data_IF_219055095697
#
_entry.id   IF_219055095697
#
_cell.length_a   1.000
_cell.length_b   1.000
_cell.length_c   1.000
_cell.angle_alpha   90.00
_cell.angle_beta   90.00
_cell.angle_gamma   90.00
#
_symmetry.space_group_name_H-M   'P 1'
#
loop_
_entity.id
_entity.type
_entity.pdbx_description
1 polymer ?
#
# COMPACT_ATOMS: atom_id res chain seq x y z
N UNK A 1 -16.34 -7.84 -5.08
CA UNK A 1 -15.18 -7.28 -5.08
C UNK A 1 -14.42 -8.66 -4.34
N UNK A 2 -13.06 -8.80 -5.12
CA UNK A 2 -12.35 -9.46 -4.70
C UNK A 2 -10.85 -9.16 -4.23
N UNK A 3 -10.31 -7.79 -4.60
CA UNK A 3 -9.21 -7.09 -4.54
C UNK A 3 -9.45 -5.76 -3.75
N UNK A 4 -8.46 -5.59 -2.36
CA UNK A 4 -8.65 -3.69 -2.62
C UNK A 4 -6.87 -3.60 -2.76
N UNK A 5 -6.48 -2.68 -3.57
CA UNK A 5 -5.41 -2.24 -4.18
C UNK A 5 -5.04 -1.29 -3.14
N UNK A 6 -3.89 -1.19 -2.54
CA UNK A 6 -2.90 -0.24 -1.93
C UNK A 6 -1.88 0.26 -2.37
N UNK A 7 -1.93 1.79 -3.30
CA UNK A 7 -0.54 2.59 -3.67
C UNK A 7 -0.39 3.40 -2.47
N UNK A 8 0.81 3.89 -2.42
CA UNK A 8 1.79 5.24 -1.44
C UNK A 8 2.87 4.68 -2.02
N UNK A 9 3.82 6.11 -1.68
CA UNK A 9 5.18 5.97 -2.09
C UNK A 9 5.69 5.49 -0.38
N UNK A 10 7.19 4.70 -0.14
CA UNK A 10 7.51 4.41 0.55
C UNK A 10 7.66 5.82 1.69
N UNK A 11 6.86 5.51 3.27
CA UNK A 11 6.85 6.23 4.06
C UNK A 11 5.64 7.40 4.20
N UNK A 12 5.02 7.30 3.37
CA UNK A 12 3.34 7.21 3.07
C UNK A 12 2.57 7.24 4.41
N UNK A 13 3.07 6.05 5.05
CA UNK A 13 1.95 5.92 6.16
C UNK A 13 1.35 4.54 5.65
N UNK A 14 0.87 4.33 4.78
CA UNK A 14 -0.15 3.58 3.97
C UNK A 14 -0.24 2.31 4.85
N UNK A 15 0.35 2.02 5.82
CA UNK A 15 -0.10 0.63 6.48
C UNK A 15 -0.96 1.13 7.85
N UNK A 16 -1.14 2.19 8.17
CA UNK A 16 -2.05 2.98 9.31
C UNK A 16 -3.49 3.13 8.16
N UNK A 17 -3.44 3.60 7.33
CA UNK A 17 -4.42 3.57 6.68
C UNK A 17 -5.30 1.68 6.29
N UNK A 18 -4.04 0.92 5.61
CA UNK A 18 -4.56 -0.56 5.43
C UNK A 18 -5.24 -0.77 6.76
N UNK A 19 -4.27 -0.54 7.84
CA UNK A 19 -5.14 -1.28 9.18
C UNK A 19 -6.66 -0.60 9.78
N UNK A 20 -6.72 0.18 8.80
CA UNK A 20 -8.16 0.46 9.27
C UNK A 20 -9.46 -0.04 8.25
N UNK A 21 -8.59 -0.53 7.41
CA UNK A 21 -9.36 -1.66 6.16
C UNK A 21 -9.33 -3.21 6.73
N UNK A 22 -8.10 -3.63 7.06
CA UNK A 22 -7.82 -4.83 7.20
C UNK A 22 -8.74 -5.36 8.68
N UNK A 23 -9.29 -4.86 9.93
CA UNK A 23 -10.09 -5.50 10.50
C UNK A 23 -11.60 -5.10 10.33
N UNK A 24 -11.72 -5.24 9.05
CA UNK A 24 -13.23 -5.15 8.49
C UNK A 24 -13.75 -6.68 8.40
N UNK A 25 -14.64 -7.64 8.96
CA UNK A 25 -14.94 -8.67 8.80
C UNK A 25 -15.14 -9.44 7.50
N UNK A 26 -15.31 -8.31 6.86
CA UNK A 26 -14.94 -8.65 5.07
C UNK A 26 -13.55 -9.46 4.93
N UNK A 27 -12.63 -9.07 4.95
CA UNK A 27 -10.95 -8.84 4.69
C UNK A 27 -10.81 -10.75 4.81
N UNK A 28 -10.41 -10.98 4.33
CA UNK A 28 -9.48 -11.85 4.17
C UNK A 28 -8.22 -11.91 4.97
N UNK A 29 -8.19 -12.84 6.49
CA UNK A 29 -6.67 -12.41 7.08
C UNK A 29 -5.88 -13.69 7.35
N UNK A 30 -5.80 -14.29 6.52
CA UNK A 30 -5.00 -15.43 6.38
C UNK A 30 -3.70 -15.13 5.42
N UNK A 31 -3.20 -14.27 5.31
CA UNK A 31 -2.01 -13.93 4.59
C UNK A 31 -0.83 -13.70 5.19
N UNK A 32 0.20 -14.56 4.86
CA UNK A 32 1.66 -14.75 5.34
C UNK A 32 2.06 -13.51 6.30
N UNK A 33 1.71 -11.89 5.61
CA UNK A 33 2.35 -10.89 6.19
C UNK A 33 1.75 -10.55 7.03
N UNK A 34 1.39 -11.04 8.00
CA UNK A 34 0.67 -10.65 9.08
C UNK A 34 1.85 -11.52 10.25
N UNK A 35 2.75 -12.22 9.76
CA UNK A 35 4.10 -12.67 10.85
C UNK A 35 5.15 -11.70 10.61
N UNK A 36 5.45 -10.87 9.53
CA UNK A 36 6.15 -9.71 9.06
C UNK A 36 6.39 -8.53 9.85
N UNK A 37 6.89 -8.62 11.06
CA UNK A 37 7.31 -7.41 11.90
C UNK A 37 8.52 -6.66 11.71
N UNK A 38 8.44 -5.77 11.95
CA UNK A 38 10.04 -4.67 11.99
C UNK A 38 9.61 -3.73 12.82
N UNK A 39 10.50 -3.15 13.39
CA UNK A 39 11.00 -1.79 14.39
C UNK A 39 11.28 -0.60 13.87
N UNK A 40 10.11 0.17 14.82
CA UNK A 40 10.47 1.56 13.91
C UNK A 40 11.78 2.70 14.54
N UNK A 41 12.38 1.75 15.36
CA UNK A 41 13.86 2.47 16.78
C UNK A 41 14.73 1.09 16.40
N UNK A 42 15.97 1.69 16.70
CA UNK A 42 16.75 0.71 17.13
C UNK A 42 16.72 0.13 18.43
N UNK A 43 15.67 0.59 19.43
CA UNK A 43 15.61 -0.18 20.46
C UNK A 43 14.85 -1.70 20.28
N UNK A 44 13.72 -1.66 19.10
CA UNK A 44 13.04 -2.73 19.11
C UNK A 44 11.73 -2.87 20.30
N UNK A 45 11.47 -1.86 20.40
CA UNK A 45 10.48 -1.10 21.37
C UNK A 45 8.81 -0.98 20.49
N UNK A 46 9.27 -0.17 19.48
CA UNK A 46 7.92 -0.19 18.73
C UNK A 46 7.55 -0.74 17.23
N UNK A 47 7.28 -1.92 17.48
CA UNK A 47 7.09 -3.04 16.73
C UNK A 47 5.79 -2.20 15.42
N UNK A 48 5.95 -2.69 14.09
CA UNK A 48 4.91 -2.37 13.33
C UNK A 48 4.52 -3.72 12.16
N UNK A 49 3.73 -4.73 12.30
CA UNK A 49 3.04 -5.67 11.67
C UNK A 49 2.74 -4.91 10.12
N UNK A 50 3.29 -6.08 9.03
CA UNK A 50 2.25 -5.39 7.90
C UNK A 50 1.14 -6.18 7.88
N UNK A 51 0.27 -5.76 7.52
CA UNK A 51 -1.49 -6.28 7.30
C UNK A 51 -1.54 -6.16 5.91
N UNK A 52 -2.20 -7.22 5.34
CA UNK A 52 -2.48 -7.02 3.91
C UNK A 52 -1.06 -7.61 3.03
N UNK A 53 -1.70 -8.49 1.81
CA UNK A 53 -0.14 -8.96 1.16
C UNK A 53 0.59 -7.52 0.82
N UNK A 54 1.79 -7.42 0.60
CA UNK A 54 3.09 -6.66 0.30
C UNK A 54 3.55 -7.26 -0.60
N UNK A 55 3.63 -6.43 -2.00
CA UNK A 55 4.40 -6.81 -3.48
C UNK A 55 5.00 -5.87 -3.83
N UNK A 56 6.33 -6.11 -3.81
CA UNK A 56 7.07 -4.99 -4.86
C UNK A 56 8.46 -5.95 -5.61
N UNK A 57 9.23 -5.39 -5.86
CA UNK A 57 10.76 -5.61 -6.21
C UNK A 57 11.67 -6.38 -5.12
N UNK A 58 12.32 -7.60 -5.04
CA UNK A 58 12.88 -7.74 -3.94
C UNK A 58 12.24 -8.20 -2.90
N UNK A 59 10.98 -8.19 -2.91
CA UNK A 59 9.91 -8.46 -1.67
C UNK A 59 10.04 -10.17 -2.29
N UNK A 60 9.19 -10.62 -0.99
CA UNK A 60 8.39 -12.32 -1.26
C UNK A 60 8.21 -12.47 -2.23
N UNK A 61 6.55 -11.46 -2.57
CA UNK A 61 6.07 -11.70 -3.96
C UNK A 61 6.37 -10.34 -5.04
N UNK A 62 5.83 -10.75 -5.80
CA UNK A 62 6.07 -9.24 -6.57
C UNK A 62 7.40 -9.06 -7.66
N UNK A 63 8.09 -10.30 -7.74
CA UNK A 63 9.67 -10.42 -8.24
C UNK A 63 9.67 -10.06 -9.20
N UNK A 64 8.24 -10.08 -10.44
CA UNK A 64 8.45 -9.44 -11.74
C UNK A 64 7.72 -7.89 -12.01
N UNK A 65 7.58 -7.46 -11.14
CA UNK A 65 6.90 -6.06 -10.73
C UNK A 65 7.94 -4.63 -11.21
N UNK A 66 8.83 -4.64 -11.10
CA UNK A 66 10.33 -4.07 -11.87
C UNK A 66 9.94 -3.58 -13.07
N UNK A 67 10.23 -4.63 -13.44
CA UNK A 67 10.35 -5.17 -15.38
C UNK A 67 9.26 -5.54 -16.01
N UNK A 68 8.35 -6.37 -15.67
CA UNK A 68 7.33 -6.83 -16.38
C UNK A 68 5.84 -7.00 -16.07
N UNK A 69 5.64 -5.82 -15.31
CA UNK A 69 4.29 -5.82 -14.35
C UNK A 69 2.87 -5.60 -15.35
N UNK A 70 3.57 -4.73 -16.19
CA UNK A 70 2.44 -4.30 -17.53
C UNK A 70 2.82 -5.74 -18.11
N UNK A 71 3.07 -6.10 -18.48
CA UNK A 71 3.31 -7.49 -19.85
C UNK A 71 2.81 -8.90 -19.38
N UNK A 72 2.53 -8.86 -17.97
CA UNK A 72 1.83 -10.00 -17.52
C UNK A 72 0.08 -9.86 -17.77
N UNK A 73 -0.05 -11.21 -17.69
CA UNK A 73 -1.35 -11.54 -17.97
C UNK A 73 -2.27 -10.77 -16.88
N UNK A 74 -3.63 -10.92 -16.41
CA UNK A 74 -4.45 -10.82 -15.32
C UNK A 74 -4.52 -12.38 -14.56
N UNK A 75 -4.26 -13.60 -14.95
CA UNK A 75 -4.24 -14.44 -14.44
C UNK A 75 -3.05 -14.88 -13.94
N UNK A 76 -2.27 -14.40 -14.45
CA UNK A 76 -0.90 -14.31 -13.69
C UNK A 76 -0.79 -13.46 -12.60
N UNK A 77 -0.67 -12.91 -12.88
CA UNK A 77 -1.11 -11.45 -11.91
C UNK A 77 -2.44 -11.62 -10.32
N UNK A 78 -2.91 -12.61 -11.01
CA UNK A 78 -4.38 -13.39 -9.90
C UNK A 78 -3.45 -14.11 -9.01
N UNK A 79 -2.32 -14.97 -9.81
CA UNK A 79 -1.95 -16.50 -9.32
C UNK A 79 -1.19 -15.76 -8.15
N UNK A 80 -0.50 -14.57 -8.59
CA UNK A 80 0.52 -13.80 -7.52
C UNK A 80 -0.36 -13.26 -6.58
N UNK A 81 -1.19 -12.74 -6.37
CA UNK A 81 -1.86 -12.03 -5.55
C UNK A 81 -2.56 -12.56 -4.45
N UNK A 82 -2.98 -14.28 -5.23
CA UNK A 82 -3.81 -15.18 -4.26
C UNK A 82 -3.11 -15.76 -3.58
N UNK A 83 -1.39 -16.23 -3.59
CA UNK A 83 -0.64 -17.00 -3.53
C UNK A 83 -0.09 -16.39 -1.80
N UNK A 84 -0.33 -15.38 -0.85
CA UNK A 84 -0.25 -15.42 0.21
C UNK A 84 -1.50 -15.72 0.73
N UNK A 85 -2.58 -16.13 0.42
CA UNK A 85 -3.93 -16.32 0.88
C UNK A 85 -4.38 -17.61 0.90
N UNK A 86 -5.31 -18.48 2.43
CA UNK A 86 -5.60 -19.20 2.15
C UNK A 86 -7.03 -19.41 2.44
N UNK A 87 -7.67 -18.45 2.90
CA UNK A 87 -9.01 -18.04 3.69
C UNK A 87 -9.75 -17.50 2.28
N UNK A 88 -10.78 -17.66 2.68
CA UNK A 88 -12.25 -16.43 2.05
C UNK A 88 -12.47 -14.75 2.51
N UNK A 89 -12.67 -14.34 1.35
CA UNK A 89 -12.97 -12.63 1.64
C UNK A 89 -12.16 -11.70 0.66
N UNK A 90 -12.16 -10.12 0.47
CA UNK A 90 -11.26 -9.22 0.12
C UNK A 90 -9.79 -9.50 0.70
N UNK A 91 -9.16 -9.38 -0.27
CA UNK A 91 -7.92 -9.66 -0.47
C UNK A 91 -6.94 -8.19 -0.83
N UNK A 92 -6.15 -7.90 0.40
CA UNK A 92 -5.66 -6.65 0.26
C UNK A 92 -4.55 -6.85 -0.26
N UNK A 93 -4.03 -6.17 -1.15
CA UNK A 93 -2.83 -6.15 -2.00
C UNK A 93 -2.22 -5.15 -2.13
N UNK A 94 -0.93 -5.12 -1.88
CA UNK A 94 -0.35 -3.20 -1.17
C UNK A 94 1.08 -3.00 -1.86
N UNK A 95 0.98 -2.38 -3.01
CA UNK A 95 2.55 -1.89 -3.63
C UNK A 95 2.78 -0.68 -3.62
N UNK A 96 3.90 -0.37 -3.72
CA UNK A 96 4.74 0.69 -3.70
C UNK A 96 4.70 1.07 -5.35
N UNK A 97 4.25 0.10 -6.08
CA UNK A 97 5.12 -0.09 -7.46
C UNK A 97 3.32 0.56 -8.67
N UNK A 98 2.36 0.05 -7.63
CA UNK A 98 1.06 0.48 -7.67
C UNK A 98 1.04 2.05 -8.19
N UNK A 99 2.12 2.78 -7.24
CA UNK A 99 2.24 4.15 -7.49
C UNK A 99 2.47 4.69 -8.54
N UNK A 100 3.07 4.04 -9.28
CA UNK A 100 3.40 4.98 -10.44
C UNK A 100 1.92 4.86 -11.77
N UNK A 101 2.09 6.02 -11.97
CA UNK A 101 0.95 6.09 -13.48
C UNK A 101 0.75 4.91 -14.11
N UNK A 102 1.19 4.94 -14.81
CA UNK A 102 1.27 3.49 -16.13
C UNK A 102 0.48 2.33 -14.79
N UNK A 103 1.04 2.28 -14.26
CA UNK A 103 0.52 0.79 -13.17
C UNK A 103 -1.26 1.16 -12.48
N UNK A 104 -1.42 2.72 -12.09
CA UNK A 104 -3.09 3.09 -11.55
C UNK A 104 -3.51 2.70 -13.13
N UNK A 105 -3.21 3.34 -14.26
CA UNK A 105 -3.93 3.01 -15.74
C UNK A 105 -4.58 1.76 -15.70
N UNK A 106 -3.07 0.35 -15.53
CA UNK A 106 -3.20 -0.59 -15.74
C UNK A 106 -4.31 -1.74 -14.95
N UNK A 107 -3.88 -1.36 -13.63
CA UNK A 107 -5.02 -1.80 -12.39
C UNK A 107 -6.33 -1.64 -12.90
N UNK A 108 -6.56 -0.46 -13.19
CA UNK A 108 -8.53 -0.18 -13.79
C UNK A 108 -8.58 -0.62 -14.63
N UNK A 109 -7.72 -0.95 -15.72
CA UNK A 109 -8.43 -1.26 -16.53
C UNK A 109 -8.50 -2.84 -16.65
N UNK A 110 -7.67 -3.66 -15.76
CA UNK A 110 -7.67 -4.51 -15.49
C UNK A 110 -8.72 -5.37 -14.31
N UNK A 111 -8.88 -5.06 -13.64
CA UNK A 111 -9.68 -5.01 -12.44
C UNK A 111 -10.65 -3.93 -12.42
N UNK A 112 -11.58 -3.46 -12.81
CA UNK A 112 -12.67 -2.42 -12.89
C UNK A 112 -13.52 -2.10 -11.88
N UNK A 113 -13.61 -3.43 -11.46
CA UNK A 113 -14.80 -3.59 -10.30
C UNK A 113 -13.83 -3.79 -8.59
N UNK A 114 -12.25 -3.33 -8.95
CA UNK A 114 -11.63 -3.18 -7.47
C UNK A 114 -10.87 -2.06 -7.45
N UNK A 115 -11.94 -1.39 -6.21
CA UNK A 115 -11.26 -0.30 -5.57
C UNK A 115 -9.51 -0.18 -5.71
N UNK A 116 -8.71 1.08 -5.92
CA UNK A 116 -7.83 1.48 -5.62
C UNK A 116 -7.45 2.25 -4.52
N UNK A 117 -7.14 2.09 -3.65
CA UNK A 117 -7.20 3.38 -2.26
C UNK A 117 -5.54 3.83 -2.28
N UNK A 118 -5.02 5.21 -3.03
CA UNK A 118 -4.26 5.76 -3.02
C UNK A 118 -4.02 6.66 -1.65
N UNK A 119 -2.13 6.37 -1.45
CA UNK A 119 -1.73 6.87 0.10
C UNK A 119 -0.92 8.29 -0.31
N UNK A 120 -1.38 9.27 -0.30
CA UNK A 120 -0.24 10.49 -0.60
C UNK A 120 0.17 11.30 0.44
N UNK A 121 1.55 11.72 0.93
CA UNK A 121 2.03 12.42 1.70
C UNK A 121 3.26 12.93 0.92
N UNK A 122 3.54 14.28 1.96
CA UNK A 122 4.38 15.23 0.82
C UNK A 122 6.02 14.42 1.07
N UNK A 123 6.83 14.63 -0.13
CA UNK A 123 8.29 13.78 -0.47
C UNK A 123 8.96 13.79 0.64
N UNK A 124 9.44 15.37 1.77
CA UNK A 124 10.31 15.40 3.20
C UNK A 124 9.39 14.39 4.01
N UNK A 125 8.12 14.49 3.96
CA UNK A 125 7.67 14.23 5.15
C UNK A 125 7.53 12.16 4.97
N UNK A 126 7.86 11.92 3.62
CA UNK A 126 7.94 10.60 3.73
C UNK A 126 9.14 9.73 3.64
N UNK A 127 10.09 11.29 2.80
CA UNK A 127 11.70 10.31 3.23
C UNK A 127 11.89 10.84 5.07
N UNK A 128 11.91 11.82 5.47
CA UNK A 128 11.73 12.17 7.05
C UNK A 128 11.23 11.18 7.81
N UNK A 129 10.14 10.18 7.43
CA UNK A 129 9.48 9.15 7.88
C UNK A 129 10.47 7.80 7.92
N UNK A 130 10.76 7.66 6.57
CA UNK A 130 11.93 6.44 6.20
C UNK A 130 13.04 6.50 6.84
N UNK A 131 13.55 7.46 6.78
CA UNK A 131 14.84 7.75 7.38
C UNK A 131 15.12 7.48 8.69
N UNK A 132 13.57 8.07 9.34
CA UNK A 132 13.45 7.81 10.89
C UNK A 132 13.03 6.48 11.46
N UNK A 133 12.37 5.73 10.58
CA UNK A 133 12.16 4.20 10.89
C UNK A 133 13.47 2.98 10.47
N UNK A 134 14.85 4.07 10.41
CA UNK A 134 16.08 3.48 10.57
C UNK A 134 15.36 1.78 9.04
N UNK A 135 14.90 2.77 7.71
CA UNK A 135 15.19 1.76 7.08
C UNK A 135 16.39 1.21 5.65
N UNK A 136 17.06 2.10 6.19
CA UNK A 136 18.81 2.19 5.87
C UNK A 136 19.23 0.47 6.49
N UNK A 137 18.69 0.14 7.78
CA UNK A 137 19.01 -0.99 8.53
C UNK A 137 17.88 -2.39 8.72
N UNK A 138 17.02 -2.01 7.75
CA UNK A 138 16.62 -3.40 7.54
C UNK A 138 16.68 -3.70 5.98
N UNK A 139 16.97 -4.71 6.11
CA UNK A 139 17.69 -5.66 5.00
C UNK A 139 16.15 -6.17 4.02
N UNK A 140 16.00 -5.66 3.72
CA UNK A 140 14.82 -6.03 2.54
C UNK A 140 16.12 -6.60 1.62
N UNK A 141 16.16 -8.06 1.41
CA UNK A 141 17.17 -8.57 0.40
C UNK A 141 16.82 -8.10 -1.09
N UNK A 142 18.02 -7.30 -1.92
CA UNK A 142 17.80 -7.04 -2.66
C UNK A 142 16.52 -5.77 -3.68
N UNK A 143 16.33 -4.82 -2.24
CA UNK A 143 15.45 -3.93 -2.93
C UNK A 143 16.83 -2.57 -3.17
N UNK A 144 17.10 -2.36 -4.47
CA UNK A 144 18.03 -1.82 -4.84
C UNK A 144 17.20 -0.35 -4.23
N UNK A 145 16.13 0.21 -4.33
CA UNK A 145 15.17 1.50 -4.11
C UNK A 145 15.77 2.36 -2.59
N UNK A 146 16.51 1.34 -1.97
CA UNK A 146 16.95 1.64 -0.49
C UNK A 146 18.59 1.54 -0.15
N UNK A 147 19.28 1.59 -1.38
CA UNK A 147 20.40 1.75 -0.95
C UNK A 147 21.13 3.06 -0.72
N UNK A 148 20.78 4.08 -1.13
CA UNK A 148 20.76 5.52 -0.39
C UNK A 148 19.50 6.28 -0.59
N UNK A 149 19.67 7.61 0.46
CA UNK A 149 18.84 8.66 0.17
C UNK A 149 18.53 9.27 -1.23
N UNK A 150 19.14 9.17 -2.10
CA UNK A 150 19.29 10.07 -3.34
C UNK A 150 17.86 9.38 -4.38
N UNK A 151 18.53 7.42 -3.89
CA UNK A 151 17.55 6.85 -5.25
C UNK A 151 16.11 6.78 -4.39
N UNK A 152 16.53 6.41 -2.69
CA UNK A 152 14.88 6.50 -2.04
C UNK A 152 13.73 8.28 -2.63
N UNK A 153 14.45 9.00 -2.65
CA UNK A 153 13.94 10.26 -2.79
C UNK A 153 13.50 10.57 -4.01
N UNK A 154 13.96 10.09 -5.32
CA UNK A 154 13.63 10.03 -6.36
C UNK A 154 12.66 9.09 -6.41
N UNK A 155 12.43 8.05 -5.88
CA UNK A 155 11.24 6.87 -5.86
C UNK A 155 10.04 7.78 -5.41
N UNK A 156 10.14 8.36 -4.28
CA UNK A 156 9.40 8.69 -3.73
C UNK A 156 8.66 10.16 -4.46
N UNK A 157 9.22 10.51 -4.74
CA UNK A 157 9.24 11.85 -5.96
C UNK A 157 8.33 11.06 -6.74
N UNK A 158 8.58 10.24 -7.19
CA UNK A 158 8.01 9.66 -8.89
C UNK A 158 6.59 9.05 -8.56
N UNK A 159 6.68 8.05 -7.70
CA UNK A 159 5.57 7.55 -7.13
C UNK A 159 4.19 8.88 -6.80
N UNK A 160 4.68 9.75 -5.62
CA UNK A 160 3.65 10.55 -5.42
C UNK A 160 3.03 11.47 -6.54
N UNK A 161 4.12 11.79 -7.66
CA UNK A 161 3.78 13.05 -9.34
C UNK A 161 2.61 11.68 -9.57
N UNK A 162 2.92 10.26 -9.52
CA UNK A 162 1.36 9.07 -10.25
C UNK A 162 0.53 8.99 -9.53
N UNK A 163 0.30 9.42 -8.14
CA UNK A 163 -0.28 9.77 -7.29
C UNK A 163 -1.52 10.92 -7.16
N UNK A 164 -0.41 11.80 -7.53
CA UNK A 164 -1.37 12.88 -8.17
C UNK A 164 -1.68 13.49 -9.22
N UNK A 165 -1.06 12.79 -9.99
CA UNK A 165 -1.80 12.65 -11.32
C UNK A 165 -2.68 11.70 -11.29
N UNK A 166 -3.54 10.96 -10.74
CA UNK A 166 -4.43 10.00 -10.58
C UNK A 166 -5.45 10.94 -9.56
N UNK A 167 -4.89 11.80 -8.78
CA UNK A 167 -5.75 12.89 -8.17
C UNK A 167 -6.31 13.77 -8.88
N UNK A 168 -5.40 14.65 -9.96
CA UNK A 168 -6.12 15.65 -10.60
C UNK A 168 -7.02 15.03 -11.90
N UNK A 169 -7.04 13.93 -12.66
CA UNK A 169 -6.79 13.51 -13.68
C UNK A 169 -8.14 12.50 -13.26
N UNK A 170 -8.13 11.61 -12.53
CA UNK A 170 -9.62 10.44 -12.49
C UNK A 170 -10.60 11.02 -11.22
N UNK A 171 -9.95 11.88 -10.51
CA UNK A 171 -10.97 12.47 -9.71
C UNK A 171 -11.64 11.36 -8.63
N UNK A 172 -10.73 10.99 -7.82
CA UNK A 172 -11.46 9.86 -6.90
C UNK A 172 -12.45 10.20 -6.12
N UNK A 173 -12.91 9.53 -5.07
CA UNK A 173 -13.26 9.95 -3.70
C UNK A 173 -12.11 10.26 -2.80
N UNK A 174 -12.88 11.29 -2.33
CA UNK A 174 -11.72 11.86 -1.08
C UNK A 174 -12.52 11.57 0.47
N UNK A 175 -11.44 10.86 1.26
CA UNK A 175 -11.42 10.31 2.58
C UNK A 175 -11.06 11.12 2.98
N UNK A 176 -12.25 11.06 3.94
CA UNK A 176 -11.64 12.50 5.34
C UNK A 176 -11.63 11.60 6.79
N UNK A 177 -12.23 10.83 6.68
CA UNK A 177 -12.15 9.56 8.12
C UNK A 177 -12.48 8.08 7.78
N UNK A 178 -11.81 7.50 8.46
CA UNK A 178 -12.14 5.78 8.68
C UNK A 178 -13.68 5.49 8.19
N UNK A 179 -14.38 5.93 8.62
CA UNK A 179 -15.74 5.76 8.45
C UNK A 179 -16.17 5.85 7.16
N UNK A 180 -15.90 6.96 6.65
CA UNK A 180 -15.96 7.57 4.97
C UNK A 180 -15.40 6.55 4.23
N UNK A 181 -14.15 6.24 4.79
CA UNK A 181 -13.51 4.85 4.13
C UNK A 181 -13.95 3.62 3.54
N UNK A 182 -14.72 3.48 4.82
CA UNK A 182 -15.64 1.98 4.89
C UNK A 182 -16.72 1.92 3.99
N UNK A 183 -17.37 2.75 4.13
CA UNK A 183 -18.46 3.17 3.38
C UNK A 183 -17.97 3.45 1.61
N UNK A 184 -17.33 3.88 1.62
CA UNK A 184 -16.52 3.98 -0.21
C UNK A 184 -16.55 2.83 -0.51
N UNK A 185 -15.61 1.82 0.35
CA UNK A 185 -15.28 0.33 0.25
C UNK A 185 -16.27 -0.78 0.49
N UNK A 186 -17.49 -0.08 0.83
CA UNK A 186 -18.82 -0.97 1.21
C UNK A 186 -18.42 -2.10 2.61
N UNK A 187 -17.65 -1.64 3.34
CA UNK A 187 -16.68 -2.43 4.50
C UNK A 187 -18.17 -2.29 6.01
N UNK A 188 -17.83 -3.22 6.31
CA UNK A 188 -18.12 -2.85 7.72
C UNK A 188 -17.05 -1.74 8.85
N UNK A 189 -17.58 -0.85 9.40
CA UNK A 189 -16.89 -0.24 9.63
C UNK A 189 -16.33 -1.12 10.86
N UNK A 190 -14.72 -0.67 11.29
CA UNK A 190 -13.64 -1.44 11.66
C UNK A 190 -13.96 -1.07 13.20
N UNK A 191 -13.54 -1.63 14.63
CA UNK A 191 -13.91 -1.40 16.06
C UNK A 191 -13.11 0.03 16.05
N UNK A 192 -13.92 0.61 17.72
CA UNK A 192 -13.59 1.87 17.83
C UNK A 192 -12.07 1.87 18.01
N UNK A 193 -11.37 0.93 18.95
CA UNK A 193 -9.78 0.64 19.32
C UNK A 193 -9.23 0.75 17.88
N UNK A 194 -9.06 0.75 16.57
CA UNK A 194 -8.10 0.67 15.60
C UNK A 194 -8.29 1.69 14.77
N UNK A 195 -9.45 2.66 15.62
CA UNK A 195 -9.57 4.11 14.45
C UNK A 195 -8.20 4.91 15.03
N UNK A 196 -7.63 5.09 14.00
CA UNK A 196 -5.88 5.93 14.08
C UNK A 196 -6.29 7.00 12.81
N UNK A 197 -6.16 7.83 13.35
CA UNK A 197 -5.54 9.39 12.83
C UNK A 197 -4.59 9.17 11.95
N UNK A 198 -4.88 8.90 10.47
CA UNK A 198 -3.75 9.18 9.36
C UNK A 198 -3.68 10.46 8.89
N UNK A 199 -4.65 11.59 9.83
CA UNK A 199 -4.59 12.95 9.06
C UNK A 199 -3.76 13.62 9.78
N UNK A 200 -3.37 13.41 11.39
CA UNK A 200 -2.89 14.19 11.51
C UNK A 200 -1.20 13.64 11.14
N UNK A 201 -0.45 12.87 10.17
CA UNK A 201 0.11 13.29 9.58
C UNK A 201 0.70 13.53 8.51
N UNK A 202 -0.16 14.73 7.89
CA UNK A 202 -0.38 14.99 6.38
C UNK A 202 -0.33 14.18 5.35
N UNK A 203 -1.21 12.88 5.80
CA UNK A 203 -1.71 12.23 5.09
C UNK A 203 -3.06 12.27 4.18
N UNK A 204 -3.06 12.25 2.67
CA UNK A 204 -4.14 12.17 2.18
C UNK A 204 -4.57 10.76 1.51
N UNK A 205 -5.77 10.53 1.60
CA UNK A 205 -6.25 9.63 1.36
C UNK A 205 -7.20 9.80 -0.07
N UNK A 206 -7.31 8.66 -1.06
CA UNK A 206 -8.43 8.83 -2.25
C UNK A 206 -8.27 7.40 -2.62
N UNK A 207 -10.17 7.38 -3.28
CA UNK A 207 -10.62 6.08 -3.81
C UNK A 207 -10.95 6.23 -4.84
N UNK A 208 -10.33 5.34 -5.68
CA UNK A 208 -10.74 4.51 -7.52
C UNK A 208 -11.62 4.20 -6.87
N UNK A 209 -12.92 3.72 -8.01
CA UNK A 209 -13.43 3.01 -7.82
C UNK A 209 -14.01 2.87 -9.74
#
# INVERSE_FOLDING_TARGET
>A
MKYIFVAGAPGSKWSSVVKNIYFSDSVDYSDYSQDRTYYHDASGTTQLMHLGAYFDPGMEFGDWFGHSFGERTKEEHEAEFDRPFDGEGVRIIKSHWFSYRQNIEFLRKTWPECPIVLVQRPDDACLGWWVKCGHFNITYPNYQYYENLRLMAGTIAAQNEGIQWANDRLKPHRVYNNTRLAMILDLKQPPDEYKQSYIDHDVEVSVLL
#
